data_IF_424262018383
#
_entry.id   IF_424262018383
#
_cell.length_a   1.000
_cell.length_b   1.000
_cell.length_c   1.000
_cell.angle_alpha   90.00
_cell.angle_beta   90.00
_cell.angle_gamma   90.00
#
_symmetry.space_group_name_H-M   'P 1'
#
loop_
_entity.id
_entity.type
_entity.pdbx_description
1 polymer ?
#
# COMPACT_ATOMS: atom_id res chain seq x y z
N UNK A 1 13.79 -17.50 -32.34
CA UNK A 1 13.62 -16.91 -31.11
C UNK A 1 12.72 -15.81 -31.66
N UNK A 2 11.51 -15.34 -31.78
CA UNK A 2 10.70 -14.06 -32.57
C UNK A 2 11.26 -13.03 -31.10
N UNK A 3 12.03 -12.00 -31.38
CA UNK A 3 11.60 -10.97 -30.43
C UNK A 3 10.86 -10.52 -30.42
N UNK A 4 9.95 -10.08 -29.38
CA UNK A 4 8.90 -9.40 -29.18
C UNK A 4 9.30 -7.40 -29.49
N UNK A 5 8.67 -7.42 -30.23
CA UNK A 5 8.99 -5.69 -30.50
C UNK A 5 8.63 -4.77 -29.79
N UNK A 6 9.74 -4.16 -29.33
CA UNK A 6 9.28 -2.91 -28.64
C UNK A 6 7.54 -1.95 -28.78
N UNK A 7 7.31 -2.37 -27.63
CA UNK A 7 5.91 -1.11 -27.94
C UNK A 7 6.10 0.15 -27.36
N UNK A 8 5.30 1.19 -27.98
CA UNK A 8 5.23 2.39 -27.02
C UNK A 8 4.87 2.66 -25.99
N UNK A 9 4.90 3.21 -24.94
CA UNK A 9 4.46 3.09 -23.29
C UNK A 9 2.45 3.46 -24.00
N UNK A 10 2.59 4.25 -24.96
CA UNK A 10 0.71 4.51 -24.99
C UNK A 10 -0.10 3.06 -25.60
N UNK A 11 1.29 2.36 -26.23
CA UNK A 11 0.59 0.95 -26.52
C UNK A 11 0.13 -0.26 -25.66
N UNK A 12 1.12 -0.36 -24.04
CA UNK A 12 1.20 -1.35 -23.54
C UNK A 12 -0.07 -1.22 -22.56
N UNK A 13 -0.54 -2.39 -22.12
CA UNK A 13 -1.41 -2.85 -21.17
C UNK A 13 -1.35 -2.49 -19.89
N UNK A 14 -2.04 -2.44 -18.78
CA UNK A 14 -1.85 -2.26 -17.59
C UNK A 14 -0.81 -3.07 -17.23
N UNK A 15 -0.79 -4.29 -17.15
CA UNK A 15 -0.34 -5.33 -17.13
C UNK A 15 1.50 -5.38 -18.31
N UNK A 16 1.53 -4.81 -18.84
CA UNK A 16 2.85 -4.62 -19.94
C UNK A 16 3.82 -3.01 -19.32
N UNK A 17 3.16 -2.56 -18.28
CA UNK A 17 3.85 -1.03 -18.10
C UNK A 17 4.74 -1.65 -16.62
N UNK A 18 6.07 -1.98 -17.09
CA UNK A 18 7.01 -2.11 -16.23
C UNK A 18 6.97 -1.68 -14.84
N UNK A 19 6.67 -0.59 -15.18
CA UNK A 19 6.61 0.99 -14.06
C UNK A 19 5.27 -0.05 -12.91
N UNK A 20 4.24 -0.30 -13.54
CA UNK A 20 3.23 -0.90 -12.73
C UNK A 20 3.76 -2.60 -12.20
N UNK A 21 4.73 -3.25 -13.01
CA UNK A 21 5.17 -3.97 -12.33
C UNK A 21 6.26 -3.91 -11.50
N UNK A 22 7.17 -2.82 -11.13
CA UNK A 22 7.98 -2.54 -10.02
C UNK A 22 7.03 -2.04 -9.09
N UNK A 23 6.33 -1.34 -9.42
CA UNK A 23 5.13 -1.07 -7.88
C UNK A 23 4.93 -2.33 -7.71
N UNK A 24 4.30 -3.08 -8.08
CA UNK A 24 3.37 -4.40 -7.46
C UNK A 24 4.84 -5.02 -7.19
N UNK A 25 6.04 -5.40 -7.40
CA UNK A 25 7.12 -6.00 -6.46
C UNK A 25 7.14 -4.87 -5.34
N UNK A 26 7.28 -3.71 -5.44
CA UNK A 26 7.52 -2.88 -4.09
C UNK A 26 6.15 -3.26 -3.10
N UNK A 27 5.03 -3.20 -3.59
CA UNK A 27 3.62 -3.76 -2.67
C UNK A 27 4.29 -4.77 -1.79
N UNK A 28 4.46 -5.96 -2.84
CA UNK A 28 4.87 -7.52 -1.56
C UNK A 28 5.85 -7.32 -0.66
N UNK A 29 6.87 -6.53 -0.82
CA UNK A 29 7.38 -6.03 0.16
C UNK A 29 7.19 -5.79 1.41
N UNK A 30 6.68 -4.60 0.87
CA UNK A 30 5.71 -4.01 2.16
C UNK A 30 4.59 -4.61 2.85
N UNK A 31 3.54 -5.08 1.72
CA UNK A 31 2.67 -5.69 2.59
C UNK A 31 3.47 -7.31 3.33
N UNK A 32 4.14 -7.87 3.04
CA UNK A 32 4.92 -8.80 3.64
C UNK A 32 5.31 -7.93 4.86
N UNK A 33 6.15 -7.29 5.01
CA UNK A 33 6.87 -6.59 6.45
C UNK A 33 5.45 -5.71 7.03
N UNK A 34 4.19 -5.79 7.07
CA UNK A 34 3.23 -5.82 7.45
C UNK A 34 2.09 -6.25 7.84
N UNK A 35 2.50 -7.82 7.31
CA UNK A 35 1.81 -8.77 7.48
C UNK A 35 0.47 -8.43 6.65
N UNK A 36 0.43 -7.72 5.56
CA UNK A 36 -1.00 -7.62 5.24
C UNK A 36 -1.15 -8.97 4.21
N UNK A 37 -2.91 -9.07 4.45
CA UNK A 37 -3.08 -10.50 3.17
C UNK A 37 -3.75 -9.78 2.01
N UNK A 38 -3.49 -10.94 1.46
CA UNK A 38 -4.39 -11.00 0.33
C UNK A 38 -5.60 -11.76 -0.10
N UNK A 39 -6.63 -12.25 -0.97
CA UNK A 39 -7.66 -12.78 -0.61
C UNK A 39 -7.24 -14.29 -0.10
N UNK A 40 -6.50 -14.69 0.67
CA UNK A 40 -6.99 -15.73 1.50
C UNK A 40 -7.08 -15.15 2.63
N UNK A 41 -7.95 -14.93 3.86
CA UNK A 41 -8.64 -14.19 5.03
C UNK A 41 -7.65 -15.73 6.07
N UNK A 42 -6.70 -14.48 6.47
CA UNK A 42 -5.23 -15.59 7.75
C UNK A 42 -6.58 -15.14 9.07
N UNK A 43 -7.12 -16.75 9.13
CA UNK A 43 -8.07 -16.56 10.14
C UNK A 43 -7.43 -16.71 11.45
N UNK A 44 -7.43 -16.12 12.69
CA UNK A 44 -6.60 -16.12 13.60
C UNK A 44 -7.62 -15.87 14.82
N UNK A 45 -6.82 -16.68 15.68
CA UNK A 45 -7.80 -17.00 17.19
C UNK A 45 -7.62 -15.06 17.81
N UNK A 46 -9.33 -15.05 18.13
CA UNK A 46 -9.51 -13.90 18.41
C UNK A 46 -10.22 -14.36 20.06
N UNK A 47 -9.68 -13.58 21.02
CA UNK A 47 -10.48 -13.82 22.04
C UNK A 47 -11.47 -12.21 22.75
N UNK A 48 -13.03 -12.94 22.62
CA UNK A 48 -13.89 -11.80 22.93
C UNK A 48 -13.97 -11.20 24.07
N UNK A 49 -14.50 -9.95 24.76
CA UNK A 49 -14.46 -9.76 25.94
C UNK A 49 -15.69 -10.59 26.87
N UNK A 50 -16.09 -11.59 26.04
CA UNK A 50 -16.73 -12.50 27.19
C UNK A 50 -16.03 -13.81 26.99
N UNK A 51 -14.88 -13.97 26.97
CA UNK A 51 -14.37 -15.14 26.85
C UNK A 51 -14.17 -16.21 26.19
N UNK A 52 -15.02 -15.84 24.83
CA UNK A 52 -14.67 -16.80 23.56
C UNK A 52 -14.01 -16.77 22.60
N UNK A 53 -13.09 -17.81 22.07
CA UNK A 53 -11.88 -17.86 21.38
C UNK A 53 -13.15 -18.29 19.79
N UNK A 54 -12.55 -17.14 19.02
CA UNK A 54 -13.16 -16.83 17.92
C UNK A 54 -12.63 -17.01 16.40
N UNK A 55 -12.21 -17.61 15.84
CA UNK A 55 -11.71 -17.54 14.14
C UNK A 55 -12.53 -16.32 13.83
N UNK A 56 -11.77 -15.30 13.67
CA UNK A 56 -11.86 -13.86 13.20
C UNK A 56 -10.78 -13.73 12.14
N UNK A 57 -11.54 -13.12 10.51
CA UNK A 57 -10.49 -12.82 9.48
C UNK A 57 -9.69 -12.08 10.21
N UNK A 58 -8.48 -12.13 9.99
CA UNK A 58 -7.50 -10.69 10.28
C UNK A 58 -6.72 -10.46 8.94
N UNK A 59 -7.18 -9.55 8.09
CA UNK A 59 -7.05 -9.00 6.92
C UNK A 59 -7.50 -10.16 5.88
N UNK A 60 -8.39 -9.39 5.14
CA UNK A 60 -9.09 -10.06 3.74
C UNK A 60 -9.14 -8.91 2.89
N UNK A 61 -8.12 -8.82 2.05
CA UNK A 61 -7.75 -7.64 0.79
C UNK A 61 -7.40 -6.65 0.72
N UNK A 62 -6.68 -6.60 2.30
CA UNK A 62 -5.78 -5.42 2.18
C UNK A 62 -4.49 -5.22 1.38
N UNK A 63 -3.60 -6.12 1.09
CA UNK A 63 -2.83 -6.38 -0.52
C UNK A 63 -3.23 -5.88 -1.31
N UNK A 64 -4.95 -6.30 -1.71
CA UNK A 64 -5.45 -6.15 -2.72
C UNK A 64 -6.13 -4.72 -3.39
N UNK A 65 -6.88 -4.04 -2.44
CA UNK A 65 -7.19 -2.82 -1.63
C UNK A 65 -5.96 -2.13 -2.01
N UNK A 66 -4.77 -2.08 -2.05
CA UNK A 66 -3.58 -1.44 -2.28
C UNK A 66 -3.02 -1.84 -3.15
N UNK A 67 -3.22 -2.59 -3.96
CA UNK A 67 -3.15 -2.56 -5.39
C UNK A 67 -3.65 -2.00 -6.01
N UNK A 68 -5.20 -2.23 -5.77
CA UNK A 68 -5.98 -1.56 -6.34
C UNK A 68 -6.01 0.02 -6.49
N UNK A 69 -5.37 1.09 -5.44
CA UNK A 69 -4.96 2.06 -5.40
C UNK A 69 -4.45 2.25 -6.23
N UNK A 70 -2.75 1.36 -6.13
CA UNK A 70 -1.64 1.67 -6.90
C UNK A 70 -1.69 1.39 -8.54
N UNK A 71 -2.51 0.84 -8.88
CA UNK A 71 -3.26 0.94 -10.07
C UNK A 71 -3.38 2.21 -10.54
N UNK A 72 -4.33 2.21 -9.83
CA UNK A 72 -5.18 3.78 -10.33
C UNK A 72 -4.08 4.92 -9.96
N UNK A 73 -3.82 5.51 -9.18
CA UNK A 73 -3.01 6.32 -8.74
C UNK A 73 -1.57 7.13 -9.23
N UNK A 74 -1.89 8.10 -9.80
CA UNK A 74 -0.45 8.80 -10.39
C UNK A 74 0.10 9.53 -8.87
N UNK A 75 1.21 8.78 -9.00
CA UNK A 75 2.32 8.49 -7.77
C UNK A 75 2.86 10.23 -7.84
N UNK A 76 3.11 11.00 -8.65
CA UNK A 76 3.48 12.05 -8.80
C UNK A 76 2.06 13.31 -8.54
N UNK A 77 0.71 12.78 -8.48
CA UNK A 77 -0.16 13.89 -8.40
C UNK A 77 -0.60 13.74 -6.44
N UNK A 78 -0.12 12.68 -6.12
CA UNK A 78 -0.30 11.88 -4.97
C UNK A 78 0.70 12.59 -3.98
N UNK A 79 2.01 12.37 -4.49
CA UNK A 79 3.22 13.06 -3.96
C UNK A 79 4.34 13.96 -4.76
N UNK A 80 4.14 15.03 -4.81
CA UNK A 80 5.48 15.72 -5.13
C UNK A 80 6.48 16.27 -4.42
N UNK A 81 7.24 15.78 -3.92
CA UNK A 81 8.48 16.25 -2.95
C UNK A 81 8.56 17.44 -3.35
N UNK A 82 8.71 18.54 -2.04
CA UNK A 82 9.14 19.78 -2.22
C UNK A 82 10.86 19.67 -2.89
N UNK A 83 11.27 20.92 -2.69
CA UNK A 83 12.70 21.34 -3.72
C UNK A 83 13.66 20.55 -2.78
N UNK A 84 14.25 19.15 -3.31
CA UNK A 84 15.43 19.11 -3.30
C UNK A 84 14.99 17.55 -2.30
N UNK A 85 13.30 17.11 -2.24
CA UNK A 85 13.23 15.82 -1.82
C UNK A 85 13.22 14.83 -2.80
N UNK A 86 13.67 14.02 -2.86
CA UNK A 86 13.70 12.71 -3.70
C UNK A 86 12.29 12.28 -3.83
N UNK A 87 11.35 11.92 -4.52
CA UNK A 87 10.06 10.84 -4.43
C UNK A 87 10.49 9.37 -4.67
N UNK A 88 10.66 8.49 -3.35
CA UNK A 88 10.28 7.43 -3.49
C UNK A 88 9.33 6.25 -3.66
N UNK A 89 9.12 5.48 -4.82
CA UNK A 89 7.68 4.84 -4.83
C UNK A 89 7.59 4.06 -3.28
N UNK A 90 8.94 3.90 -2.85
CA UNK A 90 8.52 2.69 -1.73
C UNK A 90 8.12 3.27 -0.43
N UNK A 91 8.49 4.65 -0.06
CA UNK A 91 7.57 5.78 0.87
C UNK A 91 6.06 5.40 0.59
N UNK A 92 5.81 5.90 -0.90
CA UNK A 92 4.63 6.03 -1.25
C UNK A 92 3.81 4.68 -1.17
N UNK A 93 4.16 3.69 -1.49
CA UNK A 93 3.88 2.49 -1.22
C UNK A 93 3.33 1.99 0.25
N UNK A 94 4.01 2.17 0.81
CA UNK A 94 4.35 1.88 2.21
C UNK A 94 3.29 3.21 3.27
N UNK A 95 2.64 4.03 2.39
CA UNK A 95 1.88 4.96 2.95
C UNK A 95 0.83 4.83 2.72
N UNK A 96 0.82 3.64 1.66
CA UNK A 96 -1.11 3.77 1.18
C UNK A 96 -1.31 2.00 1.91
N UNK A 97 -0.16 1.27 2.44
CA UNK A 97 -0.39 0.20 3.11
C UNK A 97 -0.59 0.79 4.14
N UNK A 98 0.21 1.74 4.82
CA UNK A 98 -0.55 1.99 5.88
C UNK A 98 -1.49 2.93 6.01
N UNK A 99 -2.42 3.26 5.02
CA UNK A 99 -3.98 4.03 4.79
C UNK A 99 -4.70 3.21 4.67
N UNK A 100 -4.77 1.83 4.22
CA UNK A 100 -5.46 0.49 3.81
C UNK A 100 -5.51 0.26 5.51
N UNK A 101 -4.60 -0.67 5.87
CA UNK A 101 -4.71 -1.00 7.32
C UNK A 101 -5.10 -0.49 8.15
N UNK A 102 -5.47 1.15 8.03
CA UNK A 102 -5.91 2.11 9.01
C UNK A 102 -7.62 2.29 9.16
N UNK A 103 -7.49 2.27 7.77
CA UNK A 103 -9.11 2.17 7.33
C UNK A 103 -9.71 0.76 7.80
N UNK A 104 -9.11 -0.47 7.70
CA UNK A 104 -9.08 -1.56 7.73
C UNK A 104 -9.40 -1.80 9.60
N UNK A 105 -8.81 -1.32 9.87
CA UNK A 105 -8.72 -1.58 11.39
C UNK A 105 -8.23 0.38 12.27
N UNK A 106 -9.82 1.15 12.44
CA UNK A 106 -9.27 2.11 13.12
C UNK A 106 -9.61 1.83 14.35
N UNK A 107 -9.15 1.17 14.97
CA UNK A 107 -9.03 0.77 16.53
C UNK A 107 -7.18 0.28 16.69
N UNK A 108 -6.61 0.34 15.69
CA UNK A 108 -5.50 0.06 15.93
C UNK A 108 -4.52 1.35 15.82
N UNK A 109 -3.87 1.65 17.15
CA UNK A 109 -3.71 3.29 17.20
C UNK A 109 -2.65 3.27 16.52
N UNK A 110 -2.22 5.07 16.94
CA UNK A 110 -1.39 5.45 16.02
C UNK A 110 -0.43 4.49 15.21
N UNK A 111 0.36 4.30 13.74
CA UNK A 111 1.20 3.92 13.15
C UNK A 111 2.54 4.42 14.20
N UNK A 112 3.46 3.24 14.30
CA UNK A 112 4.71 3.34 15.12
C UNK A 112 5.40 3.77 13.99
N UNK A 113 5.84 5.38 13.34
CA UNK A 113 7.04 5.91 12.56
C UNK A 113 8.53 5.17 13.22
N UNK A 114 9.07 4.58 14.42
CA UNK A 114 9.47 4.31 14.91
C UNK A 114 10.17 2.95 14.26
N UNK A 115 9.59 2.23 13.82
CA UNK A 115 9.67 1.01 13.48
C UNK A 115 11.01 1.32 11.82
N UNK A 116 11.78 0.14 11.68
CA UNK A 116 13.32 0.50 11.25
C UNK A 116 12.70 0.58 9.66
N UNK A 117 11.81 -0.54 9.70
CA UNK A 117 11.27 -0.42 8.04
C UNK A 117 10.48 0.86 7.58
N UNK A 118 9.89 1.21 8.44
CA UNK A 118 9.19 2.86 8.11
C UNK A 118 9.96 4.05 8.08
N UNK A 119 11.16 3.72 9.05
CA UNK A 119 12.25 4.81 8.65
C UNK A 119 13.13 4.60 7.51
N UNK A 120 13.39 3.51 7.34
CA UNK A 120 14.42 3.32 5.85
C UNK A 120 13.46 3.21 4.91
N UNK A 121 11.95 3.34 4.72
CA UNK A 121 11.50 4.15 3.03
C UNK A 121 11.69 5.41 3.19
N UNK A 122 11.34 6.27 4.47
CA UNK A 122 11.70 7.27 4.27
C UNK A 122 10.42 8.44 4.71
N UNK A 123 9.26 7.95 5.17
CA UNK A 123 8.11 7.83 5.66
C UNK A 123 7.96 8.25 6.96
N UNK A 124 7.95 9.60 6.92
CA UNK A 124 7.39 10.32 8.03
C UNK A 124 5.89 10.31 8.52
N UNK A 125 5.68 11.13 9.81
CA UNK A 125 3.86 11.10 9.66
C UNK A 125 3.62 12.36 8.64
N UNK A 126 4.40 13.61 8.72
CA UNK A 126 4.10 14.68 7.91
C UNK A 126 3.67 14.04 6.26
N UNK A 127 4.24 13.18 5.41
CA UNK A 127 4.17 12.76 4.48
C UNK A 127 3.32 12.11 4.49
N UNK A 128 2.65 10.86 5.39
CA UNK A 128 1.84 10.00 5.49
C UNK A 128 0.43 11.16 5.46
N UNK A 129 0.56 11.86 6.33
CA UNK A 129 -1.11 12.80 6.37
C UNK A 129 -1.00 13.53 5.26
N UNK A 130 -0.38 14.03 4.43
CA UNK A 130 0.01 14.18 3.11
C UNK A 130 -1.04 13.49 2.13
N UNK A 131 -0.61 12.54 2.01
CA UNK A 131 -0.56 11.25 0.96
C UNK A 131 -1.92 10.81 1.45
N UNK A 132 -2.59 10.73 2.72
CA UNK A 132 -3.33 10.04 3.37
C UNK A 132 -4.59 10.81 3.52
N UNK A 133 -4.53 12.57 3.36
CA UNK A 133 -5.36 13.45 3.32
C UNK A 133 -5.62 13.16 0.98
N UNK A 134 -4.84 12.96 0.54
CA UNK A 134 -5.34 12.76 -0.86
C UNK A 134 -6.11 12.16 -1.33
N UNK A 135 -5.91 10.19 -0.53
CA UNK A 135 -6.13 9.23 -0.80
C UNK A 135 -7.84 9.48 -0.74
N UNK A 136 -8.15 10.04 0.76
CA UNK A 136 -9.26 10.25 1.14
C UNK A 136 -10.33 11.45 -0.06
N UNK A 137 -9.37 11.76 -0.34
CA UNK A 137 -10.10 13.06 -2.04
C UNK A 137 -10.24 11.79 -3.02
N UNK A 138 -9.17 10.94 -3.34
CA UNK A 138 -9.51 9.89 -4.26
C UNK A 138 -10.44 8.81 -3.97
N UNK A 139 -10.63 8.18 -2.39
CA UNK A 139 -11.70 7.65 -2.18
C UNK A 139 -12.82 7.84 -2.01
N UNK A 140 -13.18 8.82 -2.00
CA UNK A 140 -14.53 9.59 -1.86
C UNK A 140 -15.21 8.81 -2.88
N UNK A 141 -15.90 7.33 -2.33
CA UNK A 141 -16.65 6.93 -3.06
C UNK A 141 -17.97 6.43 -1.81
#
# INVERSE_FOLDING_TARGET
MKYERYKPYHEKTADEDFRLNEKLALLSIVASNFMMTGHSPTLVMTKREEGDEVLLPVGGGQKDKAREIISRVDFRKLYRGGKGRKIDPLMIITAICMYVMRKDNPRRGDIRYSNDFIRNTGLTKEIYDHISGKLDVYGGL
#
